data_IF_573064218371
#
_entry.id   IF_573064218371
#
_cell.length_a   1.000
_cell.length_b   1.000
_cell.length_c   1.000
_cell.angle_alpha   90.00
_cell.angle_beta   90.00
_cell.angle_gamma   90.00
#
_symmetry.space_group_name_H-M   'P 1'
#
loop_
_entity.id
_entity.type
_entity.pdbx_description
1 polymer ?
#
# COMPACT_ATOMS: atom_id res chain seq x y z
N UNK A 1 23.87 -36.85 8.21
CA UNK A 1 23.79 -35.38 7.81
C UNK A 1 22.96 -35.72 6.32
N UNK A 2 21.83 -35.15 6.12
CA UNK A 2 20.66 -34.98 5.28
C UNK A 2 21.36 -34.78 3.86
N UNK A 3 21.40 -35.71 2.57
CA UNK A 3 21.90 -35.58 1.36
C UNK A 3 21.48 -34.37 0.80
N UNK A 4 22.41 -33.60 0.44
CA UNK A 4 21.80 -32.20 -0.68
C UNK A 4 22.03 -32.95 -1.96
N UNK A 5 20.65 -32.79 -1.93
CA UNK A 5 20.70 -32.71 -3.85
C UNK A 5 21.28 -31.47 -4.40
N UNK A 6 22.00 -31.71 -4.79
CA UNK A 6 22.01 -30.78 -6.11
C UNK A 6 21.57 -31.25 -7.40
N UNK A 7 20.82 -30.35 -7.86
CA UNK A 7 19.49 -30.18 -9.52
C UNK A 7 21.28 -29.63 -10.29
N UNK A 8 21.14 -30.53 -11.04
CA UNK A 8 22.12 -30.58 -12.52
C UNK A 8 22.01 -29.72 -13.28
N UNK A 9 20.39 -29.29 -13.24
CA UNK A 9 19.90 -27.86 -14.06
C UNK A 9 19.70 -26.58 -13.74
N UNK A 10 20.44 -26.53 -12.60
CA UNK A 10 20.25 -25.08 -11.55
C UNK A 10 21.00 -23.88 -12.56
N UNK A 11 21.77 -24.35 -13.33
CA UNK A 11 22.58 -23.21 -14.01
C UNK A 11 21.80 -22.65 -14.78
N UNK A 12 21.25 -23.65 -16.07
CA UNK A 12 20.33 -23.07 -16.64
C UNK A 12 18.80 -22.76 -16.63
N UNK A 13 18.27 -22.88 -15.15
CA UNK A 13 17.34 -22.27 -14.64
C UNK A 13 17.54 -21.08 -13.75
N UNK A 14 18.76 -20.57 -13.70
CA UNK A 14 19.11 -19.45 -13.08
C UNK A 14 18.60 -18.27 -13.09
N UNK A 15 18.03 -18.27 -14.97
CA UNK A 15 17.75 -16.95 -15.70
C UNK A 15 16.35 -16.82 -14.72
N UNK A 16 15.49 -17.98 -14.47
CA UNK A 16 14.18 -17.37 -14.02
C UNK A 16 13.70 -16.46 -12.77
N UNK A 17 14.94 -17.35 -11.83
CA UNK A 17 15.56 -16.50 -10.64
C UNK A 17 16.27 -15.20 -10.76
N UNK A 18 16.07 -14.49 -11.74
CA UNK A 18 16.77 -13.44 -12.04
C UNK A 18 16.10 -12.17 -11.15
N UNK A 19 16.64 -11.10 -10.47
CA UNK A 19 15.90 -10.49 -9.30
C UNK A 19 14.86 -9.46 -9.59
N UNK A 20 14.34 -9.42 -10.91
CA UNK A 20 13.23 -8.93 -11.70
C UNK A 20 12.40 -9.73 -11.50
N UNK A 21 12.28 -10.86 -11.47
CA UNK A 21 10.87 -11.81 -11.34
C UNK A 21 11.04 -12.34 -9.43
N UNK A 22 11.67 -11.53 -8.63
CA UNK A 22 11.27 -11.46 -7.56
C UNK A 22 10.05 -11.18 -6.86
N UNK A 23 9.24 -12.18 -6.04
CA UNK A 23 8.24 -11.55 -5.08
C UNK A 23 8.39 -10.24 -4.54
N UNK A 24 9.30 -10.02 -4.12
CA UNK A 24 9.97 -8.61 -3.47
C UNK A 24 9.96 -7.59 -4.54
N UNK A 25 10.80 -7.18 -5.85
CA UNK A 25 9.95 -6.62 -6.92
C UNK A 25 8.85 -6.77 -7.59
N UNK A 26 8.23 -7.38 -7.30
CA UNK A 26 6.47 -7.74 -7.70
C UNK A 26 5.59 -6.59 -6.38
N UNK A 27 5.98 -7.16 -5.55
CA UNK A 27 5.61 -6.20 -4.32
C UNK A 27 5.79 -4.54 -4.29
N UNK A 28 6.88 -4.37 -4.60
CA UNK A 28 7.22 -2.97 -4.58
C UNK A 28 6.00 -2.04 -5.82
N UNK A 29 6.02 -2.98 -6.75
CA UNK A 29 5.74 -2.31 -8.46
C UNK A 29 4.58 -2.76 -7.91
N UNK A 30 3.51 -3.75 -7.01
CA UNK A 30 1.95 -3.30 -7.14
C UNK A 30 1.12 -2.05 -7.43
N UNK A 31 1.64 -0.72 -6.75
CA UNK A 31 0.64 0.12 -6.91
C UNK A 31 1.36 1.27 -7.59
N UNK A 32 1.93 1.45 -8.86
CA UNK A 32 2.58 2.39 -9.67
C UNK A 32 2.12 4.05 -8.84
N UNK A 33 2.80 4.94 -8.29
CA UNK A 33 2.24 6.10 -7.92
C UNK A 33 1.18 6.20 -6.98
N UNK A 34 1.14 5.18 -6.15
CA UNK A 34 0.39 5.20 -4.59
C UNK A 34 1.14 6.33 -3.68
N UNK A 35 2.80 6.17 -3.64
CA UNK A 35 3.15 7.43 -2.89
C UNK A 35 3.25 8.48 -3.24
N UNK A 36 2.56 8.80 -4.55
CA UNK A 36 2.16 10.41 -4.85
C UNK A 36 0.85 10.60 -4.61
N UNK A 37 -0.29 9.64 -5.05
CA UNK A 37 -1.30 10.07 -4.55
C UNK A 37 -1.86 9.50 -3.18
N UNK A 38 -1.43 9.23 -2.36
CA UNK A 38 -1.13 9.23 -0.71
C UNK A 38 -0.25 10.58 -0.12
N UNK A 39 0.36 10.88 -0.86
CA UNK A 39 1.23 12.01 -0.27
C UNK A 39 0.10 13.27 -1.12
N UNK A 40 -0.50 13.47 -2.17
CA UNK A 40 -1.23 14.40 -2.82
C UNK A 40 -2.38 14.72 -1.87
N UNK A 41 -2.99 13.35 -2.09
CA UNK A 41 -4.25 13.28 -0.80
C UNK A 41 -4.17 13.65 0.52
N UNK A 42 -3.04 13.02 1.56
CA UNK A 42 -2.79 14.16 2.85
C UNK A 42 -2.26 15.22 2.86
N UNK A 43 -1.90 16.03 1.73
CA UNK A 43 -1.45 17.27 1.27
C UNK A 43 -3.31 18.03 1.33
N UNK A 44 -4.05 17.54 0.13
CA UNK A 44 -5.41 17.71 0.46
C UNK A 44 -5.65 17.68 1.58
N UNK A 45 -5.97 16.73 2.32
CA UNK A 45 -6.33 17.21 3.77
C UNK A 45 -6.19 18.11 4.56
N UNK A 46 -4.58 17.99 4.96
CA UNK A 46 -4.24 19.14 5.62
C UNK A 46 -4.30 20.51 5.62
N UNK A 47 -4.69 20.93 4.07
CA UNK A 47 -5.28 22.48 3.67
C UNK A 47 -6.58 22.45 4.09
N UNK A 48 -7.51 21.47 3.51
CA UNK A 48 -9.00 21.38 3.84
C UNK A 48 -9.44 21.52 5.34
N UNK A 49 -8.82 21.01 5.93
CA UNK A 49 -8.50 20.63 7.53
C UNK A 49 -8.15 22.36 7.99
N UNK A 50 -7.37 23.02 7.80
CA UNK A 50 -6.70 24.36 8.10
C UNK A 50 -7.82 25.22 7.72
N UNK A 51 -8.78 25.22 6.55
CA UNK A 51 -9.39 26.33 5.61
C UNK A 51 -10.78 26.44 5.63
N UNK A 52 -11.22 24.94 6.35
CA UNK A 52 -12.51 24.71 6.18
C UNK A 52 -13.14 23.71 7.59
N UNK A 53 -13.04 24.15 8.51
CA UNK A 53 -12.73 23.82 10.24
C UNK A 53 -14.80 23.37 10.22
N UNK A 54 -15.72 24.45 9.52
CA UNK A 54 -17.00 23.67 9.66
C UNK A 54 -17.43 22.88 8.98
N UNK A 55 -16.57 22.27 7.73
CA UNK A 55 -16.97 20.93 6.69
C UNK A 55 -16.58 19.67 7.94
N UNK A 56 -15.49 19.68 8.37
CA UNK A 56 -14.94 18.95 9.12
C UNK A 56 -15.83 18.59 10.29
N UNK A 57 -16.40 19.33 10.86
CA UNK A 57 -17.40 19.13 12.22
C UNK A 57 -18.86 18.32 11.73
N UNK A 58 -18.99 19.06 10.70
CA UNK A 58 -20.30 18.10 9.62
C UNK A 58 -20.39 16.76 9.55
N UNK A 59 -18.84 16.25 8.80
CA UNK A 59 -18.21 15.19 8.74
C UNK A 59 -18.45 14.42 9.93
N UNK A 60 -17.91 14.91 10.98
CA UNK A 60 -17.81 14.16 12.30
C UNK A 60 -19.09 13.88 12.61
N UNK A 61 -19.97 15.03 13.18
CA UNK A 61 -21.43 14.37 13.05
C UNK A 61 -22.39 13.46 12.38
N UNK A 62 -22.06 13.56 11.14
CA UNK A 62 -22.60 12.48 10.36
C UNK A 62 -21.63 11.01 10.25
N UNK A 63 -20.46 10.96 10.72
CA UNK A 63 -19.83 10.01 11.14
C UNK A 63 -20.16 9.27 12.40
N UNK A 64 -20.75 9.72 13.36
CA UNK A 64 -21.21 9.79 14.39
C UNK A 64 -22.39 9.22 14.72
N UNK A 65 -23.38 9.61 13.73
CA UNK A 65 -24.99 9.39 12.86
C UNK A 65 -24.80 7.97 12.78
N UNK A 66 -23.74 7.51 11.22
CA UNK A 66 -23.47 6.83 11.11
C UNK A 66 -23.41 5.25 12.09
N UNK A 67 -22.57 5.40 12.62
CA UNK A 67 -21.78 4.41 14.05
C UNK A 67 -22.78 4.42 15.17
N UNK A 68 -24.05 5.22 15.13
CA UNK A 68 -25.39 4.48 15.92
C UNK A 68 -24.76 4.76 17.59
N UNK A 69 -23.97 6.04 17.80
CA UNK A 69 -24.01 6.47 19.35
C UNK A 69 -24.61 7.11 19.63
N UNK A 70 -25.22 7.50 18.61
CA UNK A 70 -26.73 8.74 18.95
C UNK A 70 -27.96 7.78 19.28
N UNK A 71 -28.28 6.90 19.54
CA UNK A 71 -29.53 6.47 19.80
C UNK A 71 -29.51 5.51 21.33
#
# INVERSE_FOLDING_TARGET
MPQLYRDPWAKREAWRKHRVFSHRFFARNIFPGFGIGLGAFAVYLAVDTLTHPFNVDKLKHDARKQTGREH
#
